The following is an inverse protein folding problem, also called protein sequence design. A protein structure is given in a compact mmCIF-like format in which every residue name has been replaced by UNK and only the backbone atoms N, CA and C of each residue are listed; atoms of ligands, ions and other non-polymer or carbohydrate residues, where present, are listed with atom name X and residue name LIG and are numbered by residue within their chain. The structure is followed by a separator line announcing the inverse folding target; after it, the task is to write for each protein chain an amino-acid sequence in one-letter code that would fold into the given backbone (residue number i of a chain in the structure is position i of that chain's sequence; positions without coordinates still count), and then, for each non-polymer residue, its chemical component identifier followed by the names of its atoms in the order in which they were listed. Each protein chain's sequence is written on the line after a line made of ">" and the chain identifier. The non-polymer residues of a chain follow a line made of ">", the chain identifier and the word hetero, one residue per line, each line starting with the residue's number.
data_IF_890740078479
#
_entry.id   IF_890740078479
#
_cell.length_a   1.000
_cell.length_b   1.000
_cell.length_c   1.000
_cell.angle_alpha   90.00
_cell.angle_beta   90.00
_cell.angle_gamma   90.00
#
_symmetry.space_group_name_H-M   'P 1'
#
loop_
_entity.id
_entity.type
_entity.pdbx_description
1 polymer ?
#
# COMPACT_ATOMS: atom_id res chain seq x y z
N UNK A 1 -56.86 -16.26 -6.63
CA UNK A 1 -55.25 -15.79 -7.61
C UNK A 1 -53.81 -15.14 -6.94
N UNK A 2 -53.22 -16.01 -6.41
CA UNK A 2 -51.82 -16.26 -6.10
C UNK A 2 -51.04 -15.15 -6.29
N UNK A 3 -50.94 -13.83 -6.45
CA UNK A 3 -49.91 -12.90 -6.18
C UNK A 3 -48.29 -12.98 -6.24
N UNK A 4 -47.68 -13.68 -6.69
CA UNK A 4 -46.24 -13.61 -6.42
C UNK A 4 -45.60 -12.92 -5.78
N UNK A 5 -45.16 -12.97 -4.71
CA UNK A 5 -43.99 -12.33 -3.95
C UNK A 5 -42.77 -13.15 -3.71
N UNK A 6 -42.15 -13.30 -4.89
CA UNK A 6 -40.69 -13.54 -4.98
C UNK A 6 -40.06 -13.23 -6.34
N UNK A 7 -40.15 -11.79 -6.11
CA UNK A 7 -38.95 -11.04 -7.16
C UNK A 7 -37.73 -9.78 -6.44
N UNK A 8 -37.90 -9.46 -4.97
CA UNK A 8 -37.76 -8.15 -4.46
C UNK A 8 -36.17 -8.80 -3.28
N UNK A 9 -36.57 -9.94 -2.85
CA UNK A 9 -35.54 -10.65 -2.26
C UNK A 9 -33.92 -11.10 -2.65
N UNK A 10 -33.99 -11.48 -3.93
CA UNK A 10 -32.99 -11.89 -4.03
C UNK A 10 -32.21 -10.94 -4.97
N UNK A 11 -32.46 -9.21 -5.23
CA UNK A 11 -32.04 -8.62 -4.94
C UNK A 11 -31.05 -7.58 -4.02
N UNK A 12 -31.59 -7.77 -2.97
CA UNK A 12 -30.94 -7.01 -1.66
C UNK A 12 -29.89 -7.93 -1.37
N UNK A 13 -29.83 -9.20 -1.39
CA UNK A 13 -28.57 -10.28 -0.92
C UNK A 13 -27.37 -9.86 -1.92
N UNK A 14 -27.41 -9.70 -3.39
CA UNK A 14 -26.47 -9.36 -4.55
C UNK A 14 -25.94 -8.11 -4.35
N UNK A 15 -26.61 -6.94 -3.45
CA UNK A 15 -26.46 -5.59 -3.16
C UNK A 15 -25.92 -5.39 -2.18
N UNK A 16 -25.87 -6.42 -0.89
CA UNK A 16 -25.59 -6.56 0.02
C UNK A 16 -24.09 -7.59 0.53
N UNK A 17 -23.94 -8.46 -0.83
CA UNK A 17 -22.61 -9.22 -0.73
C UNK A 17 -21.87 -8.29 -1.05
N UNK A 18 -21.40 -7.32 -1.77
CA UNK A 18 -20.20 -6.63 -2.00
C UNK A 18 -19.93 -5.83 -0.71
N UNK A 19 -21.01 -4.94 -0.28
CA UNK A 19 -20.89 -4.57 1.21
C UNK A 19 -20.50 -5.68 2.23
N UNK A 20 -20.51 -6.96 2.35
CA UNK A 20 -19.88 -7.86 3.35
C UNK A 20 -18.51 -7.95 2.82
N UNK A 21 -17.97 -8.35 1.85
CA UNK A 21 -16.70 -8.54 1.31
C UNK A 21 -15.79 -6.90 2.02
N UNK A 22 -16.22 -6.12 1.81
CA UNK A 22 -15.80 -4.79 2.19
C UNK A 22 -15.66 -4.40 3.74
N UNK A 23 -16.75 -5.35 4.25
CA UNK A 23 -16.56 -5.08 5.83
C UNK A 23 -15.55 -5.99 6.42
N UNK A 24 -14.59 -6.74 5.95
CA UNK A 24 -13.56 -7.98 6.32
C UNK A 24 -12.15 -7.18 6.36
N UNK A 25 -12.07 -5.92 5.57
CA UNK A 25 -11.12 -5.61 5.62
C UNK A 25 -10.32 -4.90 7.60
N UNK A 26 -9.22 -5.14 7.86
CA UNK A 26 -8.84 -4.68 8.76
C UNK A 26 -9.14 -3.29 9.06
N UNK A 27 -10.32 -2.80 10.02
CA UNK A 27 -10.03 -1.67 10.20
C UNK A 27 -8.88 -1.22 11.33
N UNK A 28 -8.03 -1.06 11.43
CA UNK A 28 -7.18 -0.67 12.24
C UNK A 28 -5.86 -1.52 12.05
N UNK A 29 -4.79 -1.05 12.04
CA UNK A 29 -3.47 -1.32 12.33
C UNK A 29 -3.04 -2.76 13.05
N UNK A 30 -3.61 -3.64 12.72
CA UNK A 30 -2.84 -4.86 13.63
C UNK A 30 -1.40 -4.68 14.39
N UNK A 31 -0.88 -4.15 15.18
CA UNK A 31 0.32 -4.25 15.55
C UNK A 31 1.09 -5.46 16.11
N UNK A 32 -0.22 -5.81 16.73
CA UNK A 32 0.41 -7.97 17.27
C UNK A 32 0.96 -8.37 16.14
N UNK A 33 0.31 -8.58 15.06
CA UNK A 33 0.67 -8.74 13.60
C UNK A 33 1.78 -8.18 12.45
N UNK A 34 2.72 -7.36 13.22
CA UNK A 34 3.44 -6.51 12.82
C UNK A 34 4.60 -7.47 13.13
N UNK A 35 5.50 -7.80 11.83
CA UNK A 35 6.75 -8.90 11.77
C UNK A 35 7.80 -8.14 13.47
N UNK A 36 8.16 -8.64 14.19
CA UNK A 36 9.01 -8.57 15.53
C UNK A 36 10.59 -9.39 15.41
N UNK A 37 10.01 -10.53 14.69
CA UNK A 37 11.40 -11.74 14.68
C UNK A 37 12.86 -10.74 14.25
N UNK A 38 13.75 -11.89 13.87
CA UNK A 38 14.99 -11.73 13.10
C UNK A 38 14.95 -11.84 11.59
N UNK A 39 15.49 -10.63 11.01
CA UNK A 39 15.60 -10.52 9.58
C UNK A 39 17.09 -10.88 9.26
N UNK A 40 17.06 -11.55 8.02
CA UNK A 40 17.97 -12.03 7.63
C UNK A 40 18.07 -11.77 5.71
N UNK A 41 17.08 -10.97 5.24
CA UNK A 41 17.46 -10.44 4.29
C UNK A 41 15.82 -9.98 3.44
N UNK A 42 16.25 -8.66 3.01
CA UNK A 42 15.20 -7.80 2.52
C UNK A 42 15.51 -7.54 1.21
N UNK A 43 14.13 -7.58 0.02
CA UNK A 43 13.60 -7.26 -1.46
C UNK A 43 13.37 -6.02 -1.45
N UNK A 44 13.68 -5.33 -2.41
CA UNK A 44 13.07 -4.25 -2.78
C UNK A 44 12.44 -4.37 -4.62
N UNK A 45 11.03 -4.67 -4.86
CA UNK A 45 10.29 -4.37 -6.32
C UNK A 45 10.04 -3.56 -6.56
N UNK A 46 10.59 -1.94 -7.43
CA UNK A 46 10.15 -0.43 -7.89
C UNK A 46 9.63 -1.25 -8.70
N UNK A 47 7.87 -1.15 -8.95
CA UNK A 47 7.16 -1.06 -10.66
C UNK A 47 7.24 0.52 -10.29
N UNK A 48 7.42 0.91 -11.25
CA UNK A 48 7.59 2.70 -11.70
C UNK A 48 6.56 2.47 -13.52
N UNK A 49 6.09 3.45 -13.46
CA UNK A 49 5.48 3.51 -14.99
C UNK A 49 4.03 4.39 -14.85
N UNK A 50 3.55 4.54 -15.52
CA UNK A 50 1.63 4.81 -15.56
C UNK A 50 0.72 3.32 -16.10
N UNK A 51 -0.40 3.76 -15.63
CA UNK A 51 -1.32 3.31 -15.90
C UNK A 51 -2.69 3.95 -16.72
N UNK A 52 -3.43 3.43 -17.47
CA UNK A 52 -4.51 4.76 -17.76
C UNK A 52 -4.77 4.99 -16.71
N UNK A 53 -5.64 4.47 -15.37
CA UNK A 53 -6.15 5.09 -14.49
C UNK A 53 -5.55 6.48 -13.58
N UNK A 54 -4.47 5.74 -13.38
CA UNK A 54 -3.27 7.04 -13.16
C UNK A 54 -2.93 7.76 -13.93
N UNK A 55 -2.67 7.87 -15.08
CA UNK A 55 -2.24 8.79 -15.59
C UNK A 55 -2.71 10.38 -15.84
N UNK A 56 -2.27 11.40 -16.58
CA UNK A 56 -2.03 12.71 -16.75
C UNK A 56 -2.88 13.22 -17.88
N UNK A 57 -3.57 13.43 -18.75
CA UNK A 57 -4.32 14.22 -19.94
C UNK A 57 -3.68 13.55 -21.02
N UNK A 58 -2.43 13.94 -20.95
CA UNK A 58 -1.41 13.99 -21.82
C UNK A 58 -0.65 12.77 -21.93
N UNK A 59 -0.30 11.84 -21.12
CA UNK A 59 0.14 10.73 -21.08
C UNK A 59 -0.20 10.06 -22.45
N UNK A 60 0.66 9.21 -22.83
CA UNK A 60 0.55 7.84 -24.12
C UNK A 60 -0.40 6.66 -23.89
N UNK A 61 -1.04 6.76 -24.96
CA UNK A 61 -2.28 5.79 -24.27
C UNK A 61 -1.86 4.32 -24.26
N UNK A 62 -0.67 4.14 -24.09
CA UNK A 62 -0.31 2.56 -23.84
C UNK A 62 0.37 2.55 -22.78
N UNK A 63 -0.21 1.51 -21.77
CA UNK A 63 0.25 1.90 -20.14
C UNK A 63 1.82 0.82 -20.35
N UNK A 64 2.31 1.83 -19.17
CA UNK A 64 3.98 1.08 -19.61
C UNK A 64 4.45 0.92 -17.84
N UNK A 65 5.00 -0.65 -17.51
CA UNK A 65 5.31 -0.50 -16.13
C UNK A 65 6.34 -1.75 -16.44
N UNK A 66 7.81 -0.89 -15.56
CA UNK A 66 9.02 -1.00 -15.87
C UNK A 66 9.19 -1.64 -14.06
N UNK A 67 9.56 -3.24 -14.14
CA UNK A 67 9.90 -3.58 -12.90
C UNK A 67 11.97 -3.38 -12.43
N UNK A 68 11.71 -3.05 -11.34
CA UNK A 68 13.48 -3.07 -11.24
C UNK A 68 13.33 -4.10 -9.62
N UNK A 69 14.36 -4.76 -9.52
CA UNK A 69 14.48 -5.82 -8.16
C UNK A 69 16.20 -5.19 -7.75
N UNK A 70 15.82 -4.69 -6.46
CA UNK A 70 17.00 -5.13 -5.56
C UNK A 70 17.17 -5.66 -4.38
N UNK A 71 18.42 -6.04 -3.77
CA UNK A 71 18.21 -7.04 -2.66
C UNK A 71 18.94 -5.24 -1.84
N UNK A 72 18.16 -5.22 -0.57
CA UNK A 72 18.66 -3.81 0.06
C UNK A 72 19.64 -4.61 1.39
N UNK A 73 20.26 -3.65 1.72
CA UNK A 73 21.33 -3.33 2.87
C UNK A 73 20.26 -3.92 4.17
N UNK A 74 20.24 -5.27 4.78
CA UNK A 74 19.83 -5.22 6.36
C UNK A 74 19.42 -4.50 7.12
N UNK A 75 20.43 -3.05 7.45
CA UNK A 75 20.57 -2.29 7.99
C UNK A 75 19.20 -1.18 7.30
N UNK A 76 19.09 -1.54 6.24
CA UNK A 76 17.88 -0.51 5.93
C UNK A 76 16.89 -1.01 5.98
N UNK A 77 16.78 -1.93 5.81
CA UNK A 77 15.45 -3.07 6.46
C UNK A 77 14.62 -3.11 7.47
N UNK A 78 15.58 -3.06 8.62
CA UNK A 78 15.60 -2.70 10.22
C UNK A 78 15.19 -1.18 10.10
N UNK A 79 15.41 -0.79 9.72
CA UNK A 79 15.56 0.73 10.11
C UNK A 79 13.69 1.31 9.39
N UNK A 80 13.48 0.05 7.91
CA UNK A 80 12.39 0.39 7.82
C UNK A 80 11.31 0.10 8.43
N UNK A 81 11.07 -1.63 9.14
CA UNK A 81 10.67 -2.15 10.19
C UNK A 81 9.88 -0.97 10.92
N UNK A 82 11.42 -0.22 11.77
CA UNK A 82 10.81 0.84 12.69
C UNK A 82 10.20 1.79 12.53
N UNK A 83 10.55 2.59 11.01
CA UNK A 83 9.27 3.34 10.99
C UNK A 83 7.50 3.14 11.01
N UNK A 84 7.62 1.74 10.38
CA UNK A 84 6.37 1.16 10.69
C UNK A 84 6.09 0.73 11.89
N UNK A 85 6.70 0.35 12.91
CA UNK A 85 6.41 0.47 14.40
C UNK A 85 5.82 1.84 14.67
N UNK A 86 6.29 2.53 14.37
CA UNK A 86 5.89 3.91 14.59
C UNK A 86 4.46 4.39 14.83
N UNK A 87 3.35 4.56 15.36
CA UNK A 87 2.10 3.79 15.76
C UNK A 87 1.28 5.21 15.73
N UNK A 88 1.73 6.38 15.26
CA UNK A 88 1.57 7.68 14.51
C UNK A 88 0.76 8.03 13.22
N UNK A 89 -0.08 8.00 13.01
CA UNK A 89 -1.17 8.31 11.71
C UNK A 89 -1.10 7.44 10.35
N UNK A 90 -2.07 6.03 10.85
CA UNK A 90 -2.45 5.61 9.80
C UNK A 90 -3.80 5.94 9.32
N UNK A 91 -4.45 6.17 8.53
CA UNK A 91 -5.51 6.45 8.01
C UNK A 91 -5.94 5.60 7.25
N UNK A 92 -7.00 4.99 7.49
CA UNK A 92 -7.86 3.45 7.24
C UNK A 92 -8.48 4.19 6.03
N UNK A 93 -8.22 3.81 4.61
CA UNK A 93 -8.81 3.52 3.29
C UNK A 93 -8.91 2.62 2.41
N UNK A 94 -10.13 2.74 1.32
CA UNK A 94 -9.85 1.23 0.84
C UNK A 94 -8.66 1.78 -0.05
N UNK A 95 -7.54 0.23 -0.12
CA UNK A 95 -6.83 0.67 -1.12
C UNK A 95 -6.77 0.50 -2.66
N UNK A 96 -6.57 1.51 -3.35
CA UNK A 96 -6.35 1.65 -4.96
C UNK A 96 -5.56 0.37 -5.34
N UNK A 97 -6.23 -0.18 -6.29
CA UNK A 97 -4.62 -0.97 -6.98
C UNK A 97 -4.23 -0.08 -7.66
N UNK A 98 -3.03 0.31 -7.31
CA UNK A 98 -2.15 1.04 -7.88
C UNK A 98 -0.67 0.05 -8.38
N UNK A 99 -0.88 -0.47 -9.75
CA UNK A 99 0.46 -1.19 -9.99
C UNK A 99 1.88 -0.54 -10.02
N UNK A 100 2.01 0.65 -9.63
CA UNK A 100 2.94 1.42 -9.74
C UNK A 100 3.31 1.90 -8.27
N UNK A 101 3.75 0.75 -7.98
CA UNK A 101 4.19 0.50 -6.09
C UNK A 101 5.70 0.11 -6.27
N UNK A 102 6.03 0.57 -4.91
CA UNK A 102 7.28 0.08 -4.26
C UNK A 102 7.13 -0.90 -3.27
N UNK A 103 7.35 -2.52 -3.60
CA UNK A 103 7.26 -3.53 -2.39
C UNK A 103 8.15 -3.92 -2.13
N UNK A 104 8.32 -4.09 -0.97
CA UNK A 104 9.44 -4.36 0.11
C UNK A 104 9.31 -5.62 0.61
N UNK A 105 9.51 -7.01 0.05
CA UNK A 105 9.79 -8.61 0.77
C UNK A 105 10.55 -8.56 1.85
N UNK A 106 10.50 -9.11 3.05
CA UNK A 106 11.14 -9.32 4.29
C UNK A 106 11.02 -10.39 4.42
N UNK A 107 12.40 -11.52 4.71
CA UNK A 107 12.80 -12.64 4.64
C UNK A 107 13.16 -13.43 5.85
N UNK A 108 13.16 -14.34 6.76
CA UNK A 108 13.65 -15.19 7.58
C UNK A 108 13.71 -16.68 7.32
N UNK A 109 15.09 -17.28 7.11
CA UNK A 109 15.50 -18.57 7.16
C UNK A 109 15.25 -19.21 5.73
N UNK A 110 15.00 -17.79 4.44
CA UNK A 110 14.27 -18.54 3.32
C UNK A 110 12.95 -18.12 3.07
N UNK A 111 12.26 -17.80 4.06
CA UNK A 111 10.51 -17.47 4.23
C UNK A 111 10.52 -15.99 3.60
N UNK A 112 9.16 -15.42 2.74
CA UNK A 112 8.90 -14.16 3.19
C UNK A 112 7.82 -13.96 4.71
N UNK A 113 8.28 -13.34 5.04
CA UNK A 113 7.36 -13.42 6.71
C UNK A 113 6.87 -12.08 6.86
N UNK A 114 7.22 -11.01 5.97
CA UNK A 114 6.35 -9.74 5.84
C UNK A 114 6.51 -8.71 4.42
N UNK A 115 5.34 -8.47 4.06
CA UNK A 115 5.38 -8.21 2.90
C UNK A 115 4.40 -6.35 2.21
N UNK A 116 5.57 -5.45 2.25
CA UNK A 116 5.19 -4.30 2.18
C UNK A 116 5.01 -3.52 0.76
N UNK A 117 3.23 -3.14 0.18
CA UNK A 117 3.55 -1.96 -0.85
C UNK A 117 3.32 -1.06 -0.48
N UNK A 118 3.61 -0.10 -0.71
CA UNK A 118 3.60 1.76 -0.68
C UNK A 118 3.54 2.57 -2.00
N UNK A 119 2.75 3.04 -2.24
CA UNK A 119 2.67 3.79 -3.27
C UNK A 119 2.78 5.71 -3.17
N UNK A 120 4.05 5.93 -3.86
CA UNK A 120 4.42 6.79 -3.35
C UNK A 120 3.67 8.30 -3.90
N UNK A 121 2.83 7.82 -4.89
CA UNK A 121 1.68 8.53 -5.61
C UNK A 121 0.39 9.26 -4.45
N UNK A 122 -0.23 7.20 -4.93
CA UNK A 122 -1.36 7.59 -3.78
C UNK A 122 -1.62 7.80 -2.29
N UNK A 123 -0.23 7.56 -1.54
CA UNK A 123 0.24 7.21 -0.15
C UNK A 123 -0.16 6.22 0.30
N UNK A 124 -1.02 5.21 -0.68
CA UNK A 124 -1.62 4.00 -0.49
C UNK A 124 -0.36 3.10 0.51
N UNK A 125 -0.86 2.46 1.45
CA UNK A 125 0.17 1.41 1.95
C UNK A 125 -0.39 0.15 3.01
N UNK A 126 -0.17 -0.66 2.09
CA UNK A 126 -0.51 -1.83 1.83
C UNK A 126 0.61 -3.35 2.48
N UNK A 127 0.41 -3.91 4.05
CA UNK A 127 0.69 -4.85 4.72
C UNK A 127 0.04 -6.03 4.81
N UNK A 128 1.11 -7.39 4.54
CA UNK A 128 1.01 -8.90 4.47
C UNK A 128 1.87 -9.32 5.55
N UNK A 129 1.42 -10.35 6.51
CA UNK A 129 2.12 -11.12 7.07
C UNK A 129 2.05 -12.56 6.67
N UNK A 130 3.43 -13.15 5.50
CA UNK A 130 3.12 -14.37 4.63
C UNK A 130 1.96 -14.08 3.69
N UNK A 131 0.15 -14.16 4.06
CA UNK A 131 -0.56 -14.49 2.82
C UNK A 131 -1.95 -13.63 3.75
N UNK A 132 -1.73 -13.54 5.10
CA UNK A 132 -2.57 -12.90 6.18
C UNK A 132 -2.17 -10.96 5.65
N UNK A 133 -3.57 -10.52 5.50
CA UNK A 133 -3.43 -8.87 5.09
C UNK A 133 -3.67 -8.36 6.60
N UNK A 134 -2.59 -7.65 6.67
CA UNK A 134 -2.11 -7.19 8.23
C UNK A 134 -3.29 -5.90 8.29
N UNK A 135 -3.01 -4.26 7.37
CA UNK A 135 -2.84 -3.50 7.26
C UNK A 135 -3.62 -3.25 5.69
N UNK A 136 -4.24 -1.93 5.37
CA UNK A 136 -4.57 -1.46 3.91
C UNK A 136 -5.29 -0.37 4.44
N UNK A 137 -4.83 0.83 3.45
CA UNK A 137 -4.74 1.88 3.57
C UNK A 137 -4.15 3.07 3.59
N UNK A 138 -4.46 4.66 3.77
CA UNK A 138 -3.49 5.81 3.56
C UNK A 138 -2.25 6.14 4.56
N UNK A 139 -0.80 6.05 4.44
CA UNK A 139 -0.08 6.70 5.30
C UNK A 139 -0.75 8.17 5.35
N UNK A 140 -0.52 8.67 6.66
CA UNK A 140 -0.51 9.83 7.03
C UNK A 140 0.58 10.34 7.62
N UNK A 141 0.63 11.84 7.58
CA UNK A 141 1.92 12.91 8.33
C UNK A 141 2.81 12.61 8.51
N UNK A 142 3.29 11.95 9.82
CA UNK A 142 4.72 11.60 10.11
C UNK A 142 4.98 10.15 9.32
N UNK A 143 4.27 9.44 9.08
CA UNK A 143 4.75 8.26 8.54
C UNK A 143 4.80 8.50 6.92
N UNK A 144 3.79 9.37 6.69
CA UNK A 144 4.65 9.54 4.72
C UNK A 144 5.99 10.17 4.47
N UNK A 145 5.78 11.26 5.47
CA UNK A 145 7.26 11.82 5.12
C UNK A 145 8.36 10.69 5.84
N UNK A 146 8.61 10.54 6.44
CA UNK A 146 9.41 8.86 6.95
C UNK A 146 9.19 7.90 5.96
N UNK A 147 8.39 7.55 5.05
CA UNK A 147 8.66 6.06 4.07
C UNK A 147 8.96 7.17 2.71
N UNK A 148 8.56 8.31 2.26
CA UNK A 148 9.14 8.93 1.31
C UNK A 148 10.93 9.33 1.52
N UNK A 149 11.23 9.78 2.90
CA UNK A 149 12.58 10.17 2.73
C UNK A 149 13.27 8.77 2.48
N UNK A 150 12.93 7.28 3.46
CA UNK A 150 13.53 6.53 3.22
C UNK A 150 13.60 6.17 1.71
N UNK A 151 12.18 6.28 0.80
CA UNK A 151 12.17 5.57 -0.41
C UNK A 151 13.74 6.77 -0.92
N UNK A 152 13.68 8.21 -1.22
CA UNK A 152 14.26 9.22 -1.88
C UNK A 152 15.24 9.87 -0.73
N UNK A 153 16.76 9.26 -0.04
CA UNK A 153 17.36 9.44 0.45
C UNK A 153 18.30 10.55 -0.13
N UNK A 154 18.73 10.48 -1.16
CA UNK A 154 19.05 11.81 -2.02
C UNK A 154 18.15 13.46 -2.21
N UNK A 155 17.02 13.09 -2.41
CA UNK A 155 16.28 14.24 -2.31
C UNK A 155 16.55 15.18 -0.99
N UNK A 156 16.56 16.72 -1.37
CA UNK A 156 16.38 17.60 -0.12
C UNK A 156 15.60 17.77 0.40
N UNK A 157 14.89 18.23 2.04
CA UNK A 157 13.89 18.49 1.85
C UNK A 157 12.94 19.13 1.02
N UNK A 158 13.56 20.35 0.46
CA UNK A 158 12.86 21.12 -0.20
C UNK A 158 12.60 20.62 -1.92
N UNK A 159 12.98 19.38 -2.04
CA UNK A 159 12.52 18.61 -3.16
C UNK A 159 11.20 17.57 -2.57
N UNK A 160 11.81 17.41 -2.03
CA UNK A 160 10.55 16.13 -1.41
C UNK A 160 9.42 17.07 -1.11
N UNK A 161 9.55 18.26 -0.50
CA UNK A 161 8.13 18.95 0.09
C UNK A 161 7.29 19.18 -1.61
N UNK A 162 8.52 19.82 -2.42
CA UNK A 162 7.54 20.30 -4.14
C UNK A 162 7.20 19.15 -4.72
N UNK A 163 7.92 18.03 -4.86
CA UNK A 163 7.57 16.78 -5.45
C UNK A 163 6.72 16.10 -4.91
N UNK A 164 6.02 15.53 -3.42
CA UNK A 164 5.58 14.98 -3.24
C UNK A 164 4.33 15.68 -2.22
N UNK A 165 4.53 16.57 -1.66
CA UNK A 165 3.37 17.67 -0.86
C UNK A 165 2.98 18.46 -1.57
N UNK A 166 3.50 19.10 -1.82
CA UNK A 166 2.95 20.37 -3.03
C UNK A 166 1.80 20.06 -3.76
N UNK A 167 3.23 19.41 -4.91
CA UNK A 167 1.75 18.60 -6.46
C UNK A 167 0.64 18.42 -6.14
N UNK A 168 0.51 17.56 -4.63
CA UNK A 168 -0.76 16.96 -4.69
C UNK A 168 -1.61 17.30 -3.71
N UNK A 169 -1.46 18.70 -2.86
CA UNK A 169 -2.45 19.40 -2.35
C UNK A 169 -3.19 20.64 -3.69
N UNK A 170 -2.58 20.56 -4.86
CA UNK A 170 -3.20 21.46 -5.87
C UNK A 170 -4.31 20.43 -7.11
N UNK A 171 -4.17 19.72 -6.66
CA UNK A 171 -5.28 18.21 -7.43
C UNK A 171 -6.15 18.35 -6.36
#
# INVERSE_FOLDING_TARGET
>A
MFHSHKKATFSLFYLLLPCLALAQYPKAMDFSKLYQGKLDSVAVIHRMGWTKETSWPEAPEEEHITEERKLLPLSKGKRLLKILQDKTVYKEEYPLLNDVVSSFLFYTDGNEVLTIHFSTETKQLTMYKGDELIFAGMSKGKLTKKLIRYLYPKLSAKELYMNFFILWEEI
#
